data_IF_154655409569
#
_entry.id   IF_154655409569
#
_cell.length_a   1.000
_cell.length_b   1.000
_cell.length_c   1.000
_cell.angle_alpha   90.00
_cell.angle_beta   90.00
_cell.angle_gamma   90.00
#
_symmetry.space_group_name_H-M   'P 1'
#
loop_
_entity.id
_entity.type
_entity.pdbx_description
1 polymer ?
#
# COMPACT_ATOMS: atom_id res chain seq x y z
N UNK A 1 13.21 8.67 13.81
CA UNK A 1 13.10 8.92 12.41
C UNK A 1 12.36 8.30 11.72
N UNK A 2 10.99 9.03 10.84
CA UNK A 2 9.92 8.04 10.03
C UNK A 2 9.78 8.49 8.61
N UNK A 3 9.71 7.39 7.81
CA UNK A 3 9.70 7.73 6.17
C UNK A 3 8.86 7.18 6.10
N UNK A 4 8.40 8.29 4.91
CA UNK A 4 7.08 8.02 4.49
C UNK A 4 7.43 7.81 2.90
N UNK A 5 6.54 6.82 2.15
CA UNK A 5 7.05 6.62 0.66
C UNK A 5 5.65 6.65 -0.13
N UNK A 6 6.01 7.37 -1.33
CA UNK A 6 4.84 7.10 -1.86
C UNK A 6 5.39 6.80 -3.12
N UNK A 7 4.65 5.26 -3.11
CA UNK A 7 5.17 4.61 -5.04
C UNK A 7 3.97 5.39 -5.70
N UNK A 8 4.12 6.46 -6.47
CA UNK A 8 3.18 6.85 -7.29
C UNK A 8 3.55 6.13 -8.71
N UNK A 9 2.78 6.74 -9.60
CA UNK A 9 2.50 5.98 -11.17
C UNK A 9 3.71 6.41 -12.17
N UNK A 10 4.25 7.60 -11.85
CA UNK A 10 5.32 8.40 -12.27
C UNK A 10 6.70 8.41 -11.76
N UNK A 11 6.49 8.18 -10.64
CA UNK A 11 7.45 8.67 -9.86
C UNK A 11 7.61 8.28 -8.13
N UNK A 12 8.54 7.93 -7.45
CA UNK A 12 9.00 7.58 -6.18
C UNK A 12 8.51 8.66 -5.47
N UNK A 13 8.42 9.16 -4.25
CA UNK A 13 8.23 10.32 -3.44
C UNK A 13 8.95 9.70 -1.93
N UNK A 14 9.47 10.65 -1.44
CA UNK A 14 9.96 10.02 0.16
C UNK A 14 9.98 11.52 1.10
N UNK A 15 9.59 11.10 2.00
CA UNK A 15 9.74 12.39 2.91
C UNK A 15 10.40 11.43 4.55
N UNK A 16 11.33 11.94 5.05
CA UNK A 16 11.59 11.73 6.06
C UNK A 16 11.21 12.66 7.43
N UNK A 17 11.08 11.98 8.29
CA UNK A 17 10.18 12.97 9.66
C UNK A 17 11.44 12.97 10.51
N UNK A 18 11.67 13.70 11.41
CA UNK A 18 12.11 13.84 12.75
C UNK A 18 10.95 14.19 13.52
N UNK A 19 10.42 13.50 14.53
CA UNK A 19 9.60 13.80 15.83
C UNK A 19 10.11 13.67 17.23
N UNK A 20 9.79 14.69 17.76
CA UNK A 20 9.77 15.41 19.37
C UNK A 20 8.74 15.07 19.99
N UNK A 21 8.34 15.32 21.34
CA UNK A 21 7.27 15.84 21.86
C UNK A 21 6.15 16.14 21.49
N UNK A 22 6.62 17.58 20.85
CA UNK A 22 6.10 18.44 20.74
C UNK A 22 5.90 18.93 19.33
N UNK A 23 6.56 18.62 18.23
CA UNK A 23 6.65 18.84 17.28
C UNK A 23 7.44 18.21 15.67
N UNK A 24 7.22 18.13 14.74
CA UNK A 24 6.90 17.33 13.74
C UNK A 24 7.97 17.84 12.69
N UNK A 25 8.83 17.75 12.10
CA UNK A 25 10.28 18.49 11.17
C UNK A 25 10.47 17.73 10.05
N UNK A 26 9.87 18.38 8.77
CA UNK A 26 10.34 17.21 7.45
C UNK A 26 11.98 17.73 7.70
N UNK A 27 12.89 16.62 7.71
CA UNK A 27 14.17 16.77 8.01
C UNK A 27 14.48 16.39 6.08
N UNK A 28 13.94 15.03 5.42
CA UNK A 28 14.23 15.46 3.65
C UNK A 28 13.05 15.19 3.34
N UNK A 29 13.16 15.08 1.76
CA UNK A 29 12.19 15.53 1.10
C UNK A 29 12.45 15.48 -0.81
N UNK A 30 12.29 14.08 -1.23
CA UNK A 30 12.51 14.02 -2.55
C UNK A 30 11.45 12.80 -3.58
N UNK A 31 11.62 12.97 -5.11
CA UNK A 31 11.14 12.56 -5.52
C UNK A 31 12.08 12.12 -6.97
N UNK A 32 11.74 11.00 -7.33
CA UNK A 32 12.55 10.06 -8.51
C UNK A 32 11.51 9.61 -9.46
N UNK A 33 11.65 9.61 -10.87
CA UNK A 33 11.07 9.28 -11.79
C UNK A 33 11.45 7.56 -11.67
N UNK A 34 10.46 6.81 -11.96
CA UNK A 34 10.13 5.64 -12.46
C UNK A 34 10.86 5.41 -14.17
N UNK A 35 10.34 6.55 -14.84
CA UNK A 35 10.21 6.20 -16.24
C UNK A 35 11.37 7.17 -17.07
N UNK A 36 12.10 7.28 -17.50
CA UNK A 36 13.36 7.75 -18.52
C UNK A 36 12.46 8.65 -19.47
N UNK A 37 11.33 8.00 -19.98
CA UNK A 37 10.51 8.71 -20.87
C UNK A 37 8.72 8.51 -20.37
N UNK A 38 8.40 9.49 -20.36
CA UNK A 38 6.79 8.78 -20.21
C UNK A 38 5.90 8.56 -21.20
N UNK A 39 6.37 8.82 -22.63
CA UNK A 39 6.11 8.23 -23.47
C UNK A 39 5.73 6.60 -23.90
N UNK A 40 6.63 5.89 -23.12
CA UNK A 40 7.29 4.83 -22.70
C UNK A 40 6.58 4.11 -21.54
N UNK A 41 5.50 4.38 -20.76
CA UNK A 41 4.74 3.95 -19.96
C UNK A 41 4.19 3.03 -20.25
N UNK A 42 4.20 1.85 -19.46
CA UNK A 42 3.58 0.83 -19.68
C UNK A 42 3.57 -0.15 -17.89
N UNK A 43 2.54 0.51 -17.17
CA UNK A 43 2.33 0.25 -15.97
C UNK A 43 2.62 -1.62 -15.62
N UNK A 44 1.93 -2.51 -16.49
CA UNK A 44 2.11 -3.43 -16.34
C UNK A 44 3.72 -4.34 -16.48
N UNK A 45 4.54 -3.28 -16.77
CA UNK A 45 6.30 -3.78 -17.22
C UNK A 45 6.69 -3.56 -15.66
N UNK A 46 6.38 -2.53 -15.33
CA UNK A 46 7.23 -2.44 -14.22
C UNK A 46 7.88 -3.59 -13.16
N UNK A 47 8.97 -3.16 -13.53
CA UNK A 47 9.86 -4.99 -12.96
C UNK A 47 10.17 -4.45 -11.11
N UNK A 48 10.25 -5.35 -10.53
CA UNK A 48 10.12 -5.07 -8.52
C UNK A 48 11.99 -4.29 -8.50
N UNK A 49 12.74 -4.80 -9.30
CA UNK A 49 14.50 -4.59 -9.62
C UNK A 49 14.00 -3.28 -9.71
N UNK A 50 13.36 -2.29 -10.86
CA UNK A 50 13.37 -1.47 -11.58
C UNK A 50 12.83 -0.31 -10.35
N UNK A 51 12.10 -0.74 -9.32
CA UNK A 51 11.46 -0.09 -8.35
C UNK A 51 12.25 -0.24 -6.89
N UNK A 52 13.11 -1.19 -7.19
CA UNK A 52 14.16 -1.09 -5.61
C UNK A 52 15.08 -0.27 -5.92
N UNK A 53 15.79 -0.06 -7.13
CA UNK A 53 16.66 0.78 -7.71
C UNK A 53 16.63 1.88 -7.86
N UNK A 54 15.39 2.28 -8.26
CA UNK A 54 15.28 3.80 -8.00
C UNK A 54 14.46 4.12 -6.71
N UNK A 55 14.17 3.04 -5.86
CA UNK A 55 14.41 3.86 -4.46
C UNK A 55 15.62 3.66 -3.46
N UNK A 56 16.41 3.03 -3.90
CA UNK A 56 17.96 2.75 -3.15
C UNK A 56 18.78 3.61 -4.02
N UNK A 57 18.67 4.51 -5.08
CA UNK A 57 19.46 5.48 -5.89
C UNK A 57 18.45 7.01 -5.28
N UNK A 58 17.11 7.14 -4.63
CA UNK A 58 16.37 8.18 -4.34
C UNK A 58 16.74 8.32 -2.41
N UNK A 59 16.76 7.24 -2.40
CA UNK A 59 17.35 7.13 -0.78
C UNK A 59 19.22 7.32 -0.18
N UNK A 60 20.03 7.08 -1.56
CA UNK A 60 21.25 7.47 -1.63
C UNK A 60 21.75 9.08 -1.72
N UNK A 61 20.52 9.57 -2.86
CA UNK A 61 20.66 10.76 -3.41
C UNK A 61 20.45 12.19 -1.91
N UNK A 62 19.47 11.47 -1.30
CA UNK A 62 18.96 11.90 0.35
C UNK A 62 20.03 11.71 1.03
N UNK A 63 20.54 10.83 0.94
CA UNK A 63 21.50 10.44 2.49
C UNK A 63 20.86 9.67 3.20
N UNK A 64 19.23 9.56 3.17
CA UNK A 64 18.61 8.76 3.97
C UNK A 64 19.11 7.36 4.59
N UNK A 65 18.97 7.00 5.94
CA UNK A 65 19.91 5.57 6.46
C UNK A 65 18.38 5.03 6.84
N UNK A 66 17.50 3.40 5.33
CA UNK A 66 17.12 2.93 6.67
C UNK A 66 16.91 2.31 7.49
N UNK A 67 18.47 1.74 8.37
CA UNK A 67 18.60 1.04 9.30
C UNK A 67 18.07 2.30 10.28
N UNK A 68 18.37 3.53 10.72
CA UNK A 68 17.73 4.49 11.81
C UNK A 68 16.30 4.63 11.48
N UNK A 69 15.72 4.05 10.89
CA UNK A 69 14.37 4.31 10.43
C UNK A 69 13.91 3.92 11.48
N UNK A 70 13.29 4.21 12.33
CA UNK A 70 12.40 3.11 13.16
C UNK A 70 10.61 3.06 12.91
N UNK A 71 10.30 4.04 11.94
CA UNK A 71 8.89 3.76 11.50
C UNK A 71 9.18 4.27 9.73
N UNK A 72 8.17 3.15 8.72
CA UNK A 72 8.05 2.97 7.30
C UNK A 72 6.96 2.78 6.90
N UNK A 73 6.11 4.11 6.87
CA UNK A 73 4.61 4.09 6.34
C UNK A 73 4.76 4.02 4.40
N UNK A 74 4.34 3.47 3.88
CA UNK A 74 4.37 3.37 2.06
C UNK A 74 2.39 3.27 1.85
N UNK A 75 2.27 4.08 0.72
CA UNK A 75 1.01 4.23 -0.10
C UNK A 75 1.63 2.88 -1.47
N UNK A 76 0.58 2.54 -2.22
CA UNK A 76 0.67 2.05 -3.35
C UNK A 76 -0.44 3.24 -4.09
N UNK A 77 -0.11 3.16 -5.71
CA UNK A 77 -1.32 3.64 -6.84
C UNK A 77 -2.30 2.96 -6.65
N UNK A 78 -3.83 3.26 -6.72
CA UNK A 78 -4.82 3.22 -6.39
C UNK A 78 -4.68 2.34 -7.88
N UNK A 79 -4.72 1.96 -8.76
CA UNK A 79 -4.85 0.96 -9.94
C UNK A 79 -3.79 -0.14 -10.03
N UNK A 80 -3.31 -0.01 -8.74
CA UNK A 80 -2.51 -1.31 -8.15
C UNK A 80 -3.44 -2.12 -7.20
N UNK A 81 -4.68 -1.64 -6.44
CA UNK A 81 -5.34 -2.03 -5.32
C UNK A 81 -7.34 -2.40 -6.22
N UNK A 82 -7.41 -3.02 -5.49
CA UNK A 82 -8.69 -3.36 -5.83
C UNK A 82 -9.31 -3.19 -4.37
N UNK A 83 -10.36 -2.42 -4.65
CA UNK A 83 -11.33 -1.72 -2.68
C UNK A 83 -12.40 -1.76 -2.88
N UNK A 84 -13.03 -2.94 -2.47
CA UNK A 84 -14.69 -3.48 -2.57
C UNK A 84 -15.16 -2.74 -1.30
N UNK A 85 -16.35 -2.60 -1.02
CA UNK A 85 -16.91 -2.82 0.30
C UNK A 85 -17.92 -4.41 0.12
N UNK A 86 -17.92 -4.70 1.37
CA UNK A 86 -18.78 -6.59 1.64
C UNK A 86 -19.42 -6.46 2.62
N UNK A 87 -20.87 -6.98 2.69
CA UNK A 87 -21.51 -7.18 3.70
C UNK A 87 -21.49 -8.75 4.27
N UNK A 88 -20.59 -8.93 5.36
CA UNK A 88 -20.59 -10.53 5.57
C UNK A 88 -21.14 -10.69 7.24
N UNK A 89 -21.32 -12.19 7.63
CA UNK A 89 -21.94 -12.18 8.62
C UNK A 89 -20.79 -11.75 10.05
N UNK A 90 -20.70 -10.91 11.05
CA UNK A 90 -20.01 -10.71 12.21
C UNK A 90 -19.51 -12.07 12.88
N UNK A 91 -17.78 -12.18 12.80
CA UNK A 91 -17.67 -13.25 13.42
C UNK A 91 -15.89 -12.71 13.94
N UNK A 92 -15.11 -13.57 15.05
CA UNK A 92 -13.70 -13.28 14.84
C UNK A 92 -13.33 -12.78 14.12
N UNK A 93 -11.71 -11.66 13.68
CA UNK A 93 -10.94 -11.53 12.93
C UNK A 93 -10.22 -12.25 11.75
N UNK A 94 -9.45 -13.69 13.11
CA UNK A 94 -9.42 -14.60 12.34
C UNK A 94 -9.97 -15.32 11.83
N UNK A 95 -11.33 -15.57 11.94
CA UNK A 95 -12.09 -16.62 10.77
C UNK A 95 -12.49 -15.41 9.92
N UNK A 96 -12.94 -14.31 9.91
CA UNK A 96 -13.17 -13.54 9.00
C UNK A 96 -11.89 -13.30 8.11
N UNK A 97 -10.82 -12.98 8.24
CA UNK A 97 -9.62 -13.68 7.36
C UNK A 97 -9.57 -14.34 6.14
N UNK A 98 -10.07 -15.64 6.83
CA UNK A 98 -10.12 -16.79 6.18
C UNK A 98 -11.55 -16.90 4.90
N UNK A 99 -12.51 -16.45 5.50
CA UNK A 99 -13.48 -16.17 4.86
C UNK A 99 -13.40 -15.15 3.40
N UNK A 100 -12.45 -13.82 3.83
CA UNK A 100 -12.37 -13.12 3.11
C UNK A 100 -11.01 -13.16 1.89
N UNK A 101 -10.59 -14.29 2.68
CA UNK A 101 -9.06 -14.35 1.40
C UNK A 101 -10.33 -15.48 0.19
N UNK A 102 -10.82 -16.27 0.75
CA UNK A 102 -11.77 -17.16 -0.50
C UNK A 102 -13.10 -16.07 -0.88
N UNK A 103 -13.58 -14.90 -0.28
CA UNK A 103 -14.13 -14.44 -1.26
C UNK A 103 -13.27 -14.14 -2.34
N UNK A 104 -12.27 -12.89 -1.95
CA UNK A 104 -11.06 -12.48 -2.93
C UNK A 104 -10.84 -13.21 -4.17
N UNK A 105 -10.91 -14.63 -3.48
CA UNK A 105 -10.53 -15.18 -5.33
C UNK A 105 -11.41 -15.33 -5.56
N UNK A 106 -12.68 -15.10 -5.73
CA UNK A 106 -13.93 -15.19 -6.79
C UNK A 106 -13.87 -14.08 -7.73
N UNK A 107 -13.15 -12.61 -7.19
CA UNK A 107 -12.95 -11.55 -7.60
C UNK A 107 -11.61 -10.97 -8.42
N UNK A 108 -11.16 -11.61 -7.69
CA UNK A 108 -9.29 -11.48 -8.56
C UNK A 108 -9.13 -12.31 -9.61
N UNK A 109 -8.57 -11.76 -10.67
CA UNK A 109 -7.96 -12.75 -11.82
C UNK A 109 -7.16 -13.04 -11.08
N UNK A 110 -6.77 -14.73 -10.78
CA UNK A 110 -5.99 -15.65 -10.40
C UNK A 110 -4.98 -15.92 -11.71
N UNK A 111 -4.79 -14.86 -11.86
CA UNK A 111 -3.07 -15.34 -12.99
C UNK A 111 -1.53 -16.78 -12.05
N UNK A 112 -2.06 -16.78 -11.00
CA UNK A 112 -1.16 -18.29 -10.33
C UNK A 112 -0.82 -17.27 -9.33
N UNK A 113 -0.67 -15.95 -9.71
CA UNK A 113 0.08 -14.83 -8.16
C UNK A 113 -0.80 -14.85 -6.75
N UNK A 114 -0.45 -15.15 -5.92
CA UNK A 114 -0.55 -15.03 -4.17
C UNK A 114 -1.35 -13.28 -4.13
N UNK A 115 -2.84 -13.19 -4.12
CA UNK A 115 -2.87 -12.06 -3.91
C UNK A 115 -3.00 -11.27 -1.90
N UNK A 116 -2.17 -10.35 -1.90
CA UNK A 116 -2.15 -9.73 -0.40
C UNK A 116 -3.61 -9.19 -0.07
N UNK A 117 -4.54 -9.57 0.97
CA UNK A 117 -5.42 -9.23 1.19
C UNK A 117 -5.40 -8.53 2.97
N UNK A 118 -6.24 -7.32 2.88
CA UNK A 118 -6.27 -6.77 4.10
C UNK A 118 -7.76 -6.13 4.41
N UNK A 119 -8.41 -5.88 5.02
CA UNK A 119 -9.74 -5.32 5.40
C UNK A 119 -9.64 -4.65 6.45
N UNK A 120 -10.56 -3.48 6.51
CA UNK A 120 -11.27 -2.66 7.66
C UNK A 120 -12.59 -2.93 8.28
N UNK A 121 -12.86 -2.67 9.15
CA UNK A 121 -14.19 -2.80 9.63
C UNK A 121 -15.10 -1.96 9.59
N UNK A 122 -16.39 -1.29 8.76
CA UNK A 122 -16.64 -0.18 8.73
C UNK A 122 -17.69 0.06 9.66
N UNK A 123 -17.95 -1.01 9.91
CA UNK A 123 -18.99 -1.28 11.12
C UNK A 123 -20.59 -2.47 10.64
N UNK A 124 -21.57 -1.91 11.54
CA UNK A 124 -22.62 -2.90 11.80
C UNK A 124 -23.32 -2.61 10.49
N UNK A 125 -23.86 -3.72 9.91
CA UNK A 125 -24.72 -3.11 8.94
C UNK A 125 -26.46 -3.08 9.37
N UNK A 126 -26.92 -2.09 8.89
CA UNK A 126 -27.49 -1.69 9.48
C UNK A 126 -29.43 -1.63 8.20
N UNK A 127 -29.01 -2.76 7.64
CA UNK A 127 -30.40 -3.27 6.94
C UNK A 127 -30.35 -4.67 7.44
N UNK A 128 -29.38 -5.20 7.45
CA UNK A 128 -29.46 -6.70 7.75
C UNK A 128 -28.82 -7.71 9.44
N UNK A 129 -29.36 -8.22 10.13
CA UNK A 129 -29.06 -8.38 10.72
C UNK A 129 -28.12 -9.54 11.10
N UNK A 130 -26.84 -9.60 12.46
CA UNK A 130 -25.90 -9.83 12.11
C UNK A 130 -24.80 -9.81 11.05
N UNK A 131 -24.82 -8.97 10.42
CA UNK A 131 -23.63 -8.46 9.87
C UNK A 131 -23.21 -7.40 9.56
N UNK A 132 -21.86 -7.29 9.59
CA UNK A 132 -20.85 -6.36 9.26
C UNK A 132 -20.64 -6.00 7.81
N UNK A 133 -20.27 -4.22 7.91
CA UNK A 133 -19.78 -3.76 6.55
C UNK A 133 -18.18 -3.87 7.04
N UNK A 134 -17.52 -4.21 6.11
CA UNK A 134 -16.02 -4.48 5.52
C UNK A 134 -15.59 -3.60 4.02
N UNK A 135 -14.45 -3.11 4.61
CA UNK A 135 -13.81 -2.51 3.11
C UNK A 135 -12.47 -3.80 2.85
N UNK A 136 -12.70 -4.42 1.94
CA UNK A 136 -11.98 -5.37 1.56
C UNK A 136 -10.47 -4.69 0.47
N UNK A 137 -9.47 -4.67 0.52
CA UNK A 137 -8.35 -4.70 -0.50
C UNK A 137 -7.52 -5.43 -0.50
N UNK A 138 -7.22 -5.30 -1.64
CA UNK A 138 -6.87 -6.87 -2.51
C UNK A 138 -5.85 -5.96 -3.21
N UNK A 139 -4.41 -7.05 -3.45
CA UNK A 139 -3.38 -6.44 -4.58
C UNK A 139 -2.59 -7.31 -4.84
N UNK A 140 -1.98 -7.61 -5.73
CA UNK A 140 -0.81 -8.36 -6.34
C UNK A 140 0.62 -8.43 -6.70
#
# INVERSE_FOLDING_TARGET
>A
MSLGIDIGKYSIKVVELSSSSDTVEVVKIGSYPIFDNINKFDLDKIKRTQLEACLQDLCNSLTINPKKTTKIVSSLSGALVDIREISTLDMPDKELAVSLGLEAKKHIPLDGTDAIIDFYHLGVNNTEIDKINILLTSTT
#
